data_IF_030934199154
#
_entry.id   IF_030934199154
#
_cell.length_a   1.000
_cell.length_b   1.000
_cell.length_c   1.000
_cell.angle_alpha   90.00
_cell.angle_beta   90.00
_cell.angle_gamma   90.00
#
_symmetry.space_group_name_H-M   'P 1'
#
loop_
_entity.id
_entity.type
_entity.pdbx_description
1 polymer ?
#
# COMPACT_ATOMS: atom_id res chain seq x y z
N UNK A 1 11.21 12.20 2.07
CA UNK A 1 9.64 11.78 3.18
C UNK A 1 8.91 13.29 2.72
N UNK A 2 7.49 12.98 2.36
CA UNK A 2 6.57 14.35 2.26
C UNK A 2 5.90 14.32 3.35
N UNK A 3 5.92 15.58 3.64
CA UNK A 3 5.01 15.97 4.97
C UNK A 3 3.26 14.84 5.17
N UNK A 4 2.80 14.66 3.98
CA UNK A 4 1.62 13.58 4.58
C UNK A 4 2.41 12.17 5.04
N UNK A 5 3.26 11.67 4.98
CA UNK A 5 4.43 10.28 5.30
C UNK A 5 4.74 11.01 6.80
N UNK A 6 5.29 11.95 6.97
CA UNK A 6 6.05 12.59 8.45
C UNK A 6 4.67 12.44 9.25
N UNK A 7 3.75 12.98 9.01
CA UNK A 7 2.09 12.98 10.01
C UNK A 7 2.32 11.45 9.81
N UNK A 8 1.89 10.59 8.50
CA UNK A 8 1.56 9.02 9.03
C UNK A 8 2.83 8.49 10.20
N UNK A 9 3.85 8.84 10.10
CA UNK A 9 4.73 8.69 11.40
C UNK A 9 4.66 8.99 12.89
N UNK A 10 3.96 10.02 12.60
CA UNK A 10 3.91 10.68 14.14
C UNK A 10 2.93 9.97 14.53
N UNK A 11 1.50 9.72 13.86
CA UNK A 11 -0.04 9.19 14.32
C UNK A 11 0.51 7.54 14.55
N UNK A 12 1.45 6.26 14.07
CA UNK A 12 1.81 5.32 14.60
C UNK A 12 2.12 5.39 15.73
N UNK A 13 3.09 6.62 16.13
CA UNK A 13 3.32 6.01 17.53
C UNK A 13 2.43 7.00 18.75
N UNK A 14 1.14 7.56 18.15
CA UNK A 14 0.37 8.13 18.85
C UNK A 14 -0.46 7.67 19.26
N UNK A 15 -1.29 6.43 18.05
CA UNK A 15 -2.23 5.53 18.19
C UNK A 15 -1.64 4.02 18.85
N UNK A 16 -0.60 3.51 18.50
CA UNK A 16 0.15 2.54 18.80
C UNK A 16 -0.42 1.32 17.94
N UNK A 17 -0.21 2.19 16.76
CA UNK A 17 -1.00 1.56 15.40
C UNK A 17 0.00 0.31 15.53
N UNK A 18 -0.82 -1.20 15.01
CA UNK A 18 0.11 -2.14 14.79
C UNK A 18 0.41 -2.76 13.53
N UNK A 19 -0.16 -1.77 12.55
CA UNK A 19 1.12 -1.27 10.66
C UNK A 19 0.24 -0.28 10.33
N UNK A 20 1.42 0.21 9.77
CA UNK A 20 0.79 1.56 8.52
C UNK A 20 0.95 0.74 7.37
N UNK A 21 -0.23 1.17 7.03
CA UNK A 21 -0.54 1.16 5.04
C UNK A 21 -0.07 2.20 4.54
N UNK A 22 0.46 1.72 3.05
CA UNK A 22 1.47 3.02 2.18
C UNK A 22 0.76 2.28 0.91
N UNK A 23 0.41 2.99 0.31
CA UNK A 23 -0.16 2.77 -1.43
C UNK A 23 1.67 3.30 -2.17
N UNK A 24 2.38 3.94 -1.83
CA UNK A 24 4.27 4.14 -2.12
C UNK A 24 5.41 3.24 -1.68
N UNK A 25 5.09 2.48 -2.75
CA UNK A 25 6.03 1.55 -2.71
C UNK A 25 7.62 1.81 -2.57
N UNK A 26 7.86 3.13 -3.03
CA UNK A 26 9.34 3.74 -2.69
C UNK A 26 9.51 3.86 -1.65
N UNK A 27 8.46 4.61 -0.85
CA UNK A 27 8.65 4.75 0.65
C UNK A 27 9.09 3.88 1.41
N UNK A 28 8.69 2.59 0.74
CA UNK A 28 8.31 1.43 1.91
C UNK A 28 9.67 1.25 2.27
N UNK A 29 10.59 1.26 2.25
CA UNK A 29 12.00 0.99 2.92
C UNK A 29 12.49 1.91 3.72
N UNK A 30 12.17 3.29 3.35
CA UNK A 30 12.66 4.67 4.20
C UNK A 30 11.35 4.39 5.86
N UNK A 31 9.81 4.30 5.86
CA UNK A 31 8.98 3.83 6.40
C UNK A 31 9.37 2.58 7.26
N UNK A 32 10.09 1.52 6.88
CA UNK A 32 10.31 0.23 7.66
C UNK A 32 11.31 1.03 8.81
N UNK A 33 12.25 1.47 8.24
CA UNK A 33 13.67 2.16 9.20
C UNK A 33 12.51 3.20 10.10
N UNK A 34 11.85 4.07 10.04
CA UNK A 34 11.47 4.96 10.78
C UNK A 34 10.25 4.61 11.41
N UNK A 35 9.21 3.84 11.26
CA UNK A 35 8.31 3.38 12.32
C UNK A 35 8.81 1.83 12.79
N UNK A 36 8.59 1.66 14.19
CA UNK A 36 9.04 0.27 14.93
C UNK A 36 7.85 -1.02 14.61
N UNK A 37 6.48 -0.12 13.39
CA UNK A 37 5.49 -1.09 13.81
C UNK A 37 5.60 -1.31 12.09
N UNK A 38 4.87 -2.86 11.86
CA UNK A 38 4.93 -3.31 10.57
C UNK A 38 4.32 -2.74 9.73
N UNK A 39 4.99 -2.45 8.39
CA UNK A 39 4.91 -1.53 7.43
C UNK A 39 4.30 -2.70 6.18
N UNK A 40 3.28 -2.14 5.71
CA UNK A 40 2.70 -2.82 4.44
C UNK A 40 1.70 -2.32 3.58
N UNK A 41 2.22 -2.66 2.24
CA UNK A 41 1.71 -1.96 1.01
C UNK A 41 0.22 -2.39 1.37
N UNK A 42 -0.81 -0.85 0.23
CA UNK A 42 -1.93 -1.19 0.86
C UNK A 42 -2.69 -1.63 -0.70
N UNK A 43 -1.92 -2.68 -1.22
CA UNK A 43 -2.48 -4.10 -2.01
C UNK A 43 -3.01 -5.03 -1.53
N UNK A 44 -2.26 -4.91 -0.41
CA UNK A 44 -2.89 -6.73 0.68
C UNK A 44 -3.87 -6.37 1.21
N UNK A 45 -4.69 -4.90 1.60
CA UNK A 45 -6.06 -4.26 1.71
C UNK A 45 -6.37 -5.16 1.16
N UNK A 46 -7.08 -4.49 -0.31
CA UNK A 46 -7.10 -4.77 -1.66
C UNK A 46 -7.34 -5.99 -1.72
N UNK A 47 -6.15 -6.69 -1.90
CA UNK A 47 -6.65 -8.20 -1.56
C UNK A 47 -7.56 -9.26 -0.46
N UNK A 48 -7.32 -8.64 0.75
CA UNK A 48 -8.32 -9.13 1.33
C UNK A 48 -9.94 -8.40 1.31
N UNK A 49 -9.81 -7.32 0.67
CA UNK A 49 -10.81 -7.10 0.70
C UNK A 49 -12.15 -7.65 -0.54
N UNK A 50 -11.19 -8.12 -1.85
CA UNK A 50 -11.41 -9.05 -3.02
C UNK A 50 -12.20 -10.75 -1.94
N UNK A 51 -11.15 -11.22 -0.98
CA UNK A 51 -11.39 -12.31 -0.52
C UNK A 51 -12.63 -12.02 0.42
N UNK A 52 -13.52 -11.14 0.67
CA UNK A 52 -14.01 -10.77 1.80
C UNK A 52 -15.55 -10.96 0.94
N UNK A 53 -15.52 -10.48 -0.14
CA UNK A 53 -16.38 -9.85 -1.34
C UNK A 53 -16.92 -8.66 -1.25
N UNK A 54 -15.83 -7.43 -0.72
CA UNK A 54 -16.61 -5.98 -0.56
C UNK A 54 -16.01 -5.60 -2.01
N UNK A 55 -15.31 -5.96 -2.81
CA UNK A 55 -15.08 -5.21 -4.26
C UNK A 55 -14.95 -6.79 -4.89
N UNK A 56 -15.27 -6.95 -6.00
CA UNK A 56 -14.77 -7.58 -7.20
C UNK A 56 -13.15 -8.03 -7.19
N UNK A 57 -12.50 -8.59 -8.16
CA UNK A 57 -11.39 -8.94 -8.58
C UNK A 57 -11.52 -7.60 -9.38
N UNK A 58 -12.11 -7.46 -11.09
CA UNK A 58 -12.37 -6.43 -11.81
C UNK A 58 -12.04 -4.82 -11.27
N UNK A 59 -12.83 -4.67 -9.86
CA UNK A 59 -12.57 -3.22 -9.54
C UNK A 59 -11.20 -3.43 -8.37
N UNK A 60 -10.72 -4.51 -7.88
CA UNK A 60 -9.41 -4.24 -7.36
C UNK A 60 -8.38 -4.23 -8.66
N UNK A 61 -8.15 -4.51 -9.56
CA UNK A 61 -7.14 -4.57 -10.90
C UNK A 61 -7.76 -3.14 -11.23
N UNK A 62 -8.89 -2.94 -11.40
CA UNK A 62 -9.64 -1.17 -11.74
C UNK A 62 -8.41 0.00 -10.40
N UNK A 63 -8.57 -0.31 -9.40
CA UNK A 63 -7.85 0.10 -8.28
C UNK A 63 -6.44 -0.15 -8.74
N UNK A 64 -5.45 -1.01 -8.73
CA UNK A 64 -4.26 -1.05 -9.31
C UNK A 64 -3.73 -0.35 -10.25
N UNK A 65 -4.66 -0.56 -11.20
CA UNK A 65 -4.68 0.16 -12.49
C UNK A 65 -4.40 2.34 -12.64
N UNK A 66 -5.60 2.75 -11.56
CA UNK A 66 -5.16 3.83 -10.90
C UNK A 66 -3.99 4.44 -10.29
N UNK A 67 -3.75 3.16 -9.16
CA UNK A 67 -2.41 3.57 -8.75
C UNK A 67 -1.21 3.74 -9.00
N UNK A 68 -1.15 2.90 -10.21
CA UNK A 68 -0.23 2.63 -10.89
C UNK A 68 -0.15 3.80 -12.38
N UNK A 69 -0.78 4.89 -12.55
CA UNK A 69 -0.77 5.86 -13.05
C UNK A 69 -0.18 7.01 -12.15
N UNK A 70 -0.54 7.05 -10.93
CA UNK A 70 -0.56 8.13 -9.84
C UNK A 70 0.50 8.06 -9.80
N UNK A 71 1.50 6.90 -8.83
CA UNK A 71 2.48 6.29 -8.40
C UNK A 71 3.61 6.22 -9.40
N UNK A 72 3.32 6.36 -10.46
CA UNK A 72 4.49 5.78 -11.36
C UNK A 72 5.19 4.65 -11.68
N UNK A 73 4.01 3.24 -11.16
CA UNK A 73 4.45 2.12 -11.01
C UNK A 73 4.78 1.12 -12.56
N UNK A 74 4.22 2.00 -13.08
CA UNK A 74 4.13 1.31 -14.69
C UNK A 74 5.70 0.52 -15.32
N UNK A 75 5.94 -0.85 -15.04
CA UNK A 75 6.61 -1.42 -15.42
C UNK A 75 7.77 -1.96 -14.37
N UNK A 76 7.42 -1.00 -12.84
CA UNK A 76 8.04 -1.36 -11.85
C UNK A 76 7.81 -2.86 -10.96
N UNK A 77 8.64 -3.53 -10.22
CA UNK A 77 8.33 -4.92 -10.29
C UNK A 77 7.19 -5.14 -8.85
N UNK A 78 7.06 -4.05 -8.79
CA UNK A 78 5.74 -3.80 -7.85
C UNK A 78 4.42 -3.79 -8.55
N UNK A 79 3.90 -3.44 -9.73
CA UNK A 79 2.82 -3.33 -10.89
C UNK A 79 2.90 -5.04 -11.00
N UNK A 80 3.42 -5.47 -11.32
CA UNK A 80 3.77 -7.02 -11.31
C UNK A 80 3.43 -8.07 -10.35
N UNK A 81 3.76 -7.78 -9.22
CA UNK A 81 3.51 -8.34 -7.79
C UNK A 81 1.87 -7.71 -7.46
N UNK A 82 1.49 -6.58 -7.40
CA UNK A 82 0.26 -6.37 -7.75
C UNK A 82 -0.71 -7.28 -8.06
N UNK A 83 -0.39 -7.25 -9.66
CA UNK A 83 -0.70 -8.01 -10.49
C UNK A 83 -1.52 -9.62 -9.98
N UNK A 84 -0.59 -10.27 -9.62
CA UNK A 84 -0.02 -11.34 -9.14
C UNK A 84 -0.94 -11.85 -8.26
N UNK A 85 -1.36 -10.88 -7.09
CA UNK A 85 -2.33 -11.30 -5.82
C UNK A 85 -3.56 -10.94 -6.35
N UNK A 86 -4.15 -10.83 -7.42
CA UNK A 86 -5.55 -11.19 -8.39
C UNK A 86 -5.55 -11.90 -9.50
N UNK A 87 -4.64 -12.95 -9.92
CA UNK A 87 -4.25 -13.57 -10.63
C UNK A 87 -4.95 -15.37 -10.47
#
# INVERSE_FOLDING_TARGET
>A
MDDGEASCVTAVDETEAAFLITDDYRALPELQVLVSTEVALSVIVLRASVKWGVVTTEEAIGVVDAIDEQRDWIGAPINRYARQLFG
#
